data_IF_490769484920
#
_entry.id   IF_490769484920
#
_cell.length_a   1.000
_cell.length_b   1.000
_cell.length_c   1.000
_cell.angle_alpha   90.00
_cell.angle_beta   90.00
_cell.angle_gamma   90.00
#
_symmetry.space_group_name_H-M   'P 1'
#
loop_
_entity.id
_entity.type
_entity.pdbx_description
1 polymer ?
#
# COMPACT_ATOMS: atom_id res chain seq x y z
N UNK A 1 -8.37 3.42 -10.37
CA UNK A 1 -7.83 3.78 -11.21
C UNK A 1 -6.04 3.06 -11.24
N UNK A 2 -5.10 3.13 -12.44
CA UNK A 2 -4.06 1.56 -11.60
C UNK A 2 -2.80 2.38 -11.35
N UNK A 3 -2.52 3.97 -11.82
CA UNK A 3 -1.61 4.82 -11.34
C UNK A 3 -1.64 5.01 -10.41
N UNK A 4 -2.91 5.46 -9.53
CA UNK A 4 -2.87 5.99 -7.78
C UNK A 4 -2.54 4.55 -6.83
N UNK A 5 -2.61 3.46 -7.64
CA UNK A 5 -2.55 1.98 -6.83
C UNK A 5 -0.68 1.89 -6.60
N UNK A 6 0.00 2.46 -8.31
CA UNK A 6 1.54 2.17 -8.52
C UNK A 6 2.33 2.82 -7.58
N UNK A 7 1.71 4.27 -7.55
CA UNK A 7 1.98 5.37 -6.48
C UNK A 7 1.86 4.92 -5.32
N UNK A 8 0.97 4.08 -4.73
CA UNK A 8 0.70 3.67 -3.30
C UNK A 8 1.19 2.84 -3.34
N UNK A 9 2.02 1.69 -3.94
CA UNK A 9 3.34 0.77 -3.81
C UNK A 9 4.18 1.11 -3.44
N UNK A 10 4.62 2.52 -4.05
CA UNK A 10 6.17 3.41 -4.08
C UNK A 10 6.23 3.60 -3.02
N UNK A 11 4.97 4.45 -2.08
CA UNK A 11 5.10 5.44 -1.16
C UNK A 11 5.13 4.20 0.30
N UNK A 12 4.48 3.01 0.43
CA UNK A 12 4.61 2.39 1.25
C UNK A 12 5.90 1.92 1.03
N UNK A 13 6.47 1.33 0.10
CA UNK A 13 7.47 0.59 0.00
C UNK A 13 8.60 1.71 0.94
N UNK A 14 8.28 2.56 0.37
CA UNK A 14 9.24 3.81 1.16
C UNK A 14 8.93 4.47 2.70
N UNK A 15 8.16 4.05 3.06
CA UNK A 15 7.90 4.39 4.66
C UNK A 15 8.21 3.10 5.27
N UNK A 16 7.76 2.36 4.93
CA UNK A 16 8.62 1.06 5.62
C UNK A 16 10.13 0.36 5.24
N UNK A 17 10.99 1.13 4.74
CA UNK A 17 12.46 1.13 4.51
C UNK A 17 12.73 2.44 5.28
N UNK A 18 11.89 3.38 5.60
CA UNK A 18 12.71 4.43 5.97
C UNK A 18 12.38 4.67 7.60
N UNK A 19 11.40 3.46 7.74
CA UNK A 19 10.91 3.78 9.32
C UNK A 19 10.41 2.26 9.79
N UNK A 20 11.70 1.75 10.40
CA UNK A 20 11.56 0.48 11.18
C UNK A 20 9.76 0.28 11.93
N UNK A 21 9.20 1.41 12.93
CA UNK A 21 7.89 1.11 13.51
C UNK A 21 6.45 0.77 12.45
N UNK A 22 6.78 2.01 11.03
CA UNK A 22 6.32 1.28 9.56
C UNK A 22 6.48 0.26 9.16
N UNK A 23 7.52 -0.02 8.71
CA UNK A 23 7.51 -1.35 8.45
C UNK A 23 7.12 -2.95 9.46
N UNK A 24 7.25 -2.97 10.89
CA UNK A 24 6.67 -3.49 11.61
C UNK A 24 5.03 -3.73 11.25
N UNK A 25 4.22 -2.48 11.33
CA UNK A 25 3.16 -2.22 11.11
C UNK A 25 2.71 -3.24 9.93
N UNK A 26 3.23 -2.37 8.61
CA UNK A 26 2.72 -3.17 7.44
C UNK A 26 3.29 -4.12 7.26
N UNK A 27 4.39 -5.20 7.75
CA UNK A 27 4.73 -6.32 8.08
C UNK A 27 4.01 -7.29 8.63
N UNK A 28 3.08 -6.95 10.15
CA UNK A 28 2.14 -7.21 10.77
C UNK A 28 0.77 -7.44 9.77
N UNK A 29 0.59 -6.45 9.13
CA UNK A 29 -0.34 -6.85 8.46
C UNK A 29 -0.39 -7.84 7.04
N UNK A 30 0.65 -7.81 6.37
CA UNK A 30 1.12 -8.72 5.37
C UNK A 30 1.31 -10.26 5.46
N UNK A 31 1.60 -10.57 7.09
CA UNK A 31 1.35 -11.87 7.94
C UNK A 31 0.19 -12.10 8.45
N UNK A 32 -0.78 -11.50 8.45
CA UNK A 32 -2.13 -11.38 9.21
C UNK A 32 -1.75 -11.58 10.67
N UNK A 33 -0.62 -10.92 11.43
CA UNK A 33 -0.85 -10.71 12.47
C UNK A 33 -1.20 -9.80 12.73
N UNK A 34 -1.22 -10.36 14.57
CA UNK A 34 -2.85 -9.26 15.17
C UNK A 34 -1.72 -8.30 16.43
N UNK A 35 -0.24 -8.20 16.41
CA UNK A 35 0.84 -7.25 16.61
C UNK A 35 2.11 -7.13 16.35
N UNK A 36 2.58 -5.69 16.02
CA UNK A 36 3.79 -6.01 15.29
C UNK A 36 4.96 -6.58 16.50
N UNK A 37 6.13 -6.57 15.94
CA UNK A 37 7.09 -7.50 16.56
C UNK A 37 8.34 -7.26 16.00
N UNK A 38 9.60 -6.90 16.65
CA UNK A 38 10.90 -6.74 16.55
C UNK A 38 11.22 -7.98 15.42
N UNK A 39 10.93 -8.84 15.21
CA UNK A 39 11.69 -9.83 13.59
C UNK A 39 11.25 -9.77 12.57
N UNK A 40 10.20 -8.19 12.61
CA UNK A 40 10.36 -7.61 11.16
C UNK A 40 10.83 -7.18 10.72
N UNK A 41 12.05 -6.68 11.75
CA UNK A 41 13.09 -5.72 12.14
C UNK A 41 14.28 -6.20 10.59
N UNK A 42 14.27 -8.04 10.99
CA UNK A 42 15.21 -8.26 9.82
C UNK A 42 14.37 -8.09 7.95
N UNK A 43 13.63 -8.16 8.24
CA UNK A 43 12.96 -7.84 6.62
C UNK A 43 12.99 -6.31 6.01
N UNK A 44 12.84 -6.28 4.87
CA UNK A 44 12.94 -4.91 3.69
C UNK A 44 11.45 -5.56 2.93
N UNK A 45 10.47 -4.06 3.26
CA UNK A 45 9.72 -4.48 1.72
C UNK A 45 10.53 -4.04 0.33
N UNK A 46 9.68 -5.04 0.14
CA UNK A 46 9.94 -4.41 -1.79
C UNK A 46 8.62 -4.33 -3.13
N UNK A 47 8.54 -3.52 -3.87
CA UNK A 47 7.41 -3.73 -4.67
C UNK A 47 7.22 -4.49 -5.69
N UNK A 48 6.31 -5.47 -5.99
CA UNK A 48 6.63 -6.72 -7.18
C UNK A 48 6.42 -5.90 -8.58
N UNK A 49 5.92 -4.74 -8.52
CA UNK A 49 5.90 -4.01 -9.70
C UNK A 49 6.66 -3.05 -9.81
N UNK A 50 7.44 -2.12 -9.45
CA UNK A 50 8.66 -1.53 -8.96
C UNK A 50 10.03 -1.59 -9.76
N UNK A 51 10.29 -0.74 -10.93
CA UNK A 51 11.41 -0.77 -11.51
C UNK A 51 12.36 -1.00 -10.51
N UNK A 52 12.38 -0.60 -9.30
CA UNK A 52 13.87 -0.80 -8.21
C UNK A 52 13.87 -2.30 -8.15
N UNK A 53 12.68 -3.32 -7.87
CA UNK A 53 12.76 -4.55 -7.62
C UNK A 53 13.39 -5.42 -9.15
N UNK A 54 12.58 -4.73 -10.02
CA UNK A 54 13.15 -5.46 -11.44
C UNK A 54 14.48 -5.56 -11.39
N UNK A 55 15.45 -4.15 -11.46
CA UNK A 55 16.56 -3.96 -11.26
C UNK A 55 17.43 -5.19 -10.11
N UNK A 56 17.28 -4.88 -9.16
CA UNK A 56 17.56 -5.59 -7.83
C UNK A 56 17.62 -7.10 -7.29
N UNK A 57 16.17 -6.93 -7.63
CA UNK A 57 15.61 -8.23 -7.32
C UNK A 57 14.34 -8.75 -8.57
N UNK A 58 15.49 -9.11 -9.42
CA UNK A 58 14.22 -9.42 -10.90
C UNK A 58 13.59 -11.17 -10.31
N UNK A 59 13.69 -11.61 -9.96
CA UNK A 59 13.27 -13.13 -9.21
C UNK A 59 12.18 -12.84 -8.47
N UNK A 60 12.00 -11.45 -8.38
CA UNK A 60 10.87 -11.27 -7.24
C UNK A 60 9.99 -10.30 -8.20
N UNK A 61 10.95 -9.87 -9.07
CA UNK A 61 9.71 -8.82 -10.01
C UNK A 61 8.54 -9.21 -10.84
N UNK A 62 7.16 -9.01 -10.95
CA UNK A 62 6.52 -9.11 -11.74
C UNK A 62 5.40 -8.38 -11.59
N UNK A 63 5.47 -7.52 -12.70
CA UNK A 63 4.52 -6.24 -12.84
C UNK A 63 3.07 -7.07 -13.17
N UNK A 64 2.64 -8.11 -13.91
CA UNK A 64 1.57 -8.75 -13.91
C UNK A 64 0.89 -9.49 -12.53
N UNK A 65 1.73 -9.64 -11.22
CA UNK A 65 1.36 -10.35 -10.60
C UNK A 65 0.00 -10.01 -9.98
N UNK A 66 -1.02 -10.88 -10.26
CA UNK A 66 -2.56 -10.13 -9.53
C UNK A 66 -2.85 -10.90 -8.32
N UNK A 67 -1.32 -10.66 -7.11
CA UNK A 67 -1.86 -11.35 -5.72
C UNK A 67 -1.06 -10.44 -4.79
N UNK A 68 -0.04 -9.46 -5.34
CA UNK A 68 1.04 -9.22 -3.79
C UNK A 68 1.21 -7.85 -4.91
N UNK A 69 1.49 -6.77 -4.62
CA UNK A 69 2.04 -5.72 -4.77
C UNK A 69 3.43 -5.56 -3.88
N UNK A 70 3.03 -5.61 -2.74
CA UNK A 70 4.39 -5.48 -1.60
C UNK A 70 4.53 -7.07 -0.79
N UNK A 71 5.68 -7.72 -1.00
CA UNK A 71 6.28 -8.24 -0.41
C UNK A 71 7.50 -7.72 0.72
N UNK A 72 7.93 -8.72 1.70
CA UNK A 72 9.26 -8.65 2.60
C UNK A 72 9.69 -10.10 2.20
N UNK A 73 11.19 -9.07 2.19
CA UNK A 73 12.27 -10.16 1.99
C UNK A 73 13.66 -10.10 3.03
N UNK A 74 14.33 -11.00 3.44
CA UNK A 74 15.18 -10.78 4.12
C UNK A 74 16.35 -10.09 4.08
N UNK A 75 17.15 -8.86 4.91
CA UNK A 75 17.82 -8.19 4.45
C UNK A 75 19.24 -9.10 3.95
N UNK A 76 19.78 -10.08 5.23
CA UNK A 76 20.99 -10.58 4.60
C UNK A 76 20.73 -11.71 3.58
N UNK A 77 19.31 -11.97 3.46
CA UNK A 77 19.01 -13.75 2.51
C UNK A 77 18.20 -13.32 1.48
N UNK A 78 17.94 -12.25 0.23
CA UNK A 78 16.97 -11.81 -0.14
C UNK A 78 16.13 -13.09 -0.70
N UNK A 79 16.70 -14.28 -0.98
CA UNK A 79 16.31 -15.36 -1.27
C UNK A 79 14.68 -15.72 -0.38
N UNK A 80 14.95 -15.42 0.96
CA UNK A 80 13.58 -15.86 1.87
C UNK A 80 13.04 -14.59 2.30
N UNK A 81 11.64 -15.06 2.30
CA UNK A 81 10.31 -14.40 2.04
C UNK A 81 9.51 -14.03 3.51
N UNK A 82 9.22 -13.22 4.22
CA UNK A 82 8.30 -13.03 5.52
C UNK A 82 7.59 -14.16 5.13
N UNK A 83 7.08 -15.23 6.09
CA UNK A 83 5.90 -16.37 5.77
C UNK A 83 4.32 -15.21 6.82
N UNK A 84 3.30 -15.21 5.72
CA UNK A 84 2.13 -15.17 6.51
C UNK A 84 1.95 -16.21 8.10
N UNK A 85 1.40 -16.00 8.88
CA UNK A 85 0.49 -16.55 10.20
C UNK A 85 -0.58 -17.70 9.94
N UNK A 86 -0.39 -19.50 9.80
CA UNK A 86 -1.00 -19.99 9.23
C UNK A 86 -0.86 -21.00 11.08
N UNK A 87 -2.36 -21.00 11.47
CA UNK A 87 -2.44 -21.72 13.08
C UNK A 87 -1.88 -23.32 12.59
N UNK A 88 -0.91 -23.87 13.08
CA UNK A 88 -1.26 -25.35 13.33
C UNK A 88 -0.68 -25.73 11.93
N UNK A 89 0.02 -24.67 11.11
CA UNK A 89 1.01 -25.34 9.84
C UNK A 89 2.31 -25.32 9.86
N UNK A 90 3.17 -26.52 9.14
CA UNK A 90 4.56 -25.81 9.07
C UNK A 90 5.16 -26.05 7.91
N UNK A 91 3.91 -25.61 6.96
CA UNK A 91 4.56 -24.79 5.84
C UNK A 91 3.95 -23.52 5.78
N UNK A 92 4.26 -22.17 5.33
CA UNK A 92 3.70 -20.92 5.13
C UNK A 92 3.85 -20.58 3.52
N UNK A 93 2.78 -19.72 3.35
CA UNK A 93 3.02 -18.73 2.19
C UNK A 93 3.68 -17.98 2.68
N UNK A 94 3.94 -16.85 1.57
CA UNK A 94 4.80 -16.15 1.51
C UNK A 94 3.60 -14.90 1.89
N UNK A 95 4.17 -13.91 2.63
CA UNK A 95 3.65 -13.11 3.34
C UNK A 95 3.70 -11.55 2.25
N UNK A 96 2.77 -10.52 2.25
CA UNK A 96 2.01 -9.52 1.39
C UNK A 96 1.07 -8.87 1.61
N UNK A 97 1.15 -8.16 0.66
CA UNK A 97 -0.52 -6.77 0.44
C UNK A 97 -0.76 -6.79 -0.95
N UNK A 98 -2.27 -7.01 -1.11
CA UNK A 98 -2.59 -6.45 -2.35
C UNK A 98 -3.05 -4.91 -2.13
N UNK A 99 -2.35 -3.19 -2.52
CA UNK A 99 -3.08 -2.58 -2.34
C UNK A 99 -4.15 -2.16 -3.47
N UNK A 100 -5.03 -1.20 -2.82
CA UNK A 100 -5.98 -0.53 -3.55
C UNK A 100 -6.49 0.68 -3.24
N UNK A 101 -6.31 1.67 -4.25
CA UNK A 101 -7.32 2.93 -4.29
C UNK A 101 -7.83 3.41 -5.08
N UNK A 102 -9.20 3.90 -4.64
CA UNK A 102 -10.17 4.80 -5.17
C UNK A 102 -10.96 5.51 -3.96
N UNK A 103 -12.06 6.28 -5.55
CA UNK A 103 -12.86 7.12 -4.46
C UNK A 103 -14.05 6.74 -4.63
N UNK A 104 -14.37 5.55 -5.09
CA UNK A 104 -15.56 4.60 -4.89
C UNK A 104 -14.79 3.38 -5.61
N UNK A 105 -15.02 2.39 -4.08
CA UNK A 105 -14.59 0.97 -4.09
C UNK A 105 -15.99 -0.21 -4.08
N UNK A 106 -16.98 0.71 -3.89
CA UNK A 106 -18.40 -0.23 -4.09
C UNK A 106 -18.40 -0.68 -5.66
N UNK A 107 -18.26 -0.05 -6.32
CA UNK A 107 -18.13 0.24 -8.01
C UNK A 107 -17.01 -0.51 -8.59
N UNK A 108 -15.72 -0.38 -8.03
CA UNK A 108 -14.62 -0.56 -8.51
C UNK A 108 -13.64 -1.91 -7.58
N UNK A 109 -14.36 -2.94 -6.11
CA UNK A 109 -13.88 -3.54 -5.45
C UNK A 109 -14.62 -4.50 -5.17
N UNK A 110 -15.83 -3.74 -4.96
CA UNK A 110 -17.03 -4.91 -4.45
C UNK A 110 -17.08 -5.90 -5.25
N UNK A 111 -17.27 -6.52 -6.39
CA UNK A 111 -17.42 -7.08 -7.14
C UNK A 111 -16.32 -8.12 -7.72
N UNK A 112 -15.46 -7.33 -8.07
CA UNK A 112 -14.00 -7.81 -8.91
C UNK A 112 -13.07 -8.63 -8.09
N UNK A 113 -12.80 -8.44 -6.46
CA UNK A 113 -12.14 -8.33 -5.81
C UNK A 113 -12.01 -9.40 -4.46
N UNK A 114 -13.33 -8.49 -3.70
CA UNK A 114 -13.94 -9.03 -2.53
C UNK A 114 -15.03 -10.42 -2.95
N UNK A 115 -16.26 -9.71 -3.63
CA UNK A 115 -16.78 -11.23 -4.08
C UNK A 115 -16.11 -12.69 -4.31
N UNK A 116 -14.88 -12.31 -5.46
CA UNK A 116 -14.25 -12.77 -6.12
C UNK A 116 -13.33 -13.86 -5.32
N UNK A 117 -12.94 -12.80 -4.40
CA UNK A 117 -12.13 -13.74 -3.19
C UNK A 117 -10.46 -13.84 -3.81
N UNK A 118 -10.27 -12.46 -4.65
CA UNK A 118 -9.48 -12.62 -5.65
C UNK A 118 -7.90 -13.07 -5.07
N UNK A 119 -7.57 -12.87 -3.76
CA UNK A 119 -6.59 -12.30 -3.11
C UNK A 119 -6.37 -13.15 -1.99
N UNK A 120 -5.13 -13.83 -1.84
CA UNK A 120 -4.57 -14.69 -0.54
C UNK A 120 -4.12 -14.11 0.01
N UNK A 121 -3.91 -12.95 -0.14
CA UNK A 121 -2.91 -12.04 1.12
C UNK A 121 -3.98 -10.47 1.79
N UNK A 122 -3.94 -10.07 2.61
CA UNK A 122 -5.05 -9.09 2.84
C UNK A 122 -4.84 -8.28 1.78
N UNK A 123 -5.95 -7.62 1.40
CA UNK A 123 -6.42 -6.35 0.78
C UNK A 123 -6.30 -4.86 1.29
N UNK A 124 -5.53 -4.32 1.53
CA UNK A 124 -5.39 -3.03 1.70
C UNK A 124 -6.24 -1.95 0.87
N UNK A 125 -7.20 -1.53 1.27
CA UNK A 125 -7.90 -0.70 0.82
C UNK A 125 -7.72 0.99 0.82
N UNK A 126 -7.66 2.05 0.43
CA UNK A 126 -7.19 3.28 0.77
C UNK A 126 -8.48 4.17 -0.20
N UNK A 127 -9.66 4.19 0.77
CA UNK A 127 -10.89 4.95 0.58
C UNK A 127 -10.85 6.26 0.69
N UNK A 128 -10.95 7.09 -0.80
CA UNK A 128 -10.35 8.03 -0.80
C UNK A 128 -11.67 8.77 -0.98
N UNK A 129 -12.63 8.44 -0.70
CA UNK A 129 -14.23 8.72 -0.83
C UNK A 129 -14.88 8.11 0.56
N UNK A 130 -13.94 7.78 1.41
CA UNK A 130 -14.59 7.14 2.89
C UNK A 130 -15.21 6.43 2.95
N UNK A 131 -15.55 5.28 1.42
CA UNK A 131 -16.58 4.29 1.80
C UNK A 131 -16.01 3.04 1.77
N UNK A 132 -14.85 2.58 3.01
CA UNK A 132 -14.96 1.47 3.68
C UNK A 132 -15.97 0.74 4.59
N UNK A 133 -16.27 1.85 5.34
CA UNK A 133 -17.44 1.46 5.87
C UNK A 133 -18.56 0.86 5.67
N UNK A 134 -18.67 1.47 4.22
CA UNK A 134 -19.77 0.98 3.22
C UNK A 134 -20.13 0.20 2.67
N UNK A 135 -18.66 -0.58 2.17
CA UNK A 135 -18.33 -1.74 2.02
C UNK A 135 -18.70 -2.98 2.64
N UNK A 136 -17.68 -2.64 4.20
CA UNK A 136 -17.67 -3.59 5.01
C UNK A 136 -19.48 -3.77 5.64
N UNK A 137 -20.17 -3.24 5.64
CA UNK A 137 -21.18 -3.21 5.59
C UNK A 137 -22.24 -3.85 4.70
N UNK A 138 -21.84 -3.62 3.48
CA UNK A 138 -22.31 -4.92 2.33
C UNK A 138 -21.76 -6.55 2.45
N UNK A 139 -20.13 -6.55 2.93
CA UNK A 139 -19.81 -7.75 3.48
C UNK A 139 -20.36 -8.06 4.27
N UNK A 140 -20.75 -7.57 5.57
CA UNK A 140 -21.69 -8.25 6.55
C UNK A 140 -23.00 -8.95 6.36
N UNK A 141 -23.72 -7.82 5.56
CA UNK A 141 -24.78 -8.11 5.14
C UNK A 141 -25.33 -9.61 3.94
N UNK A 142 -24.59 -9.63 3.21
CA UNK A 142 -24.19 -10.64 2.38
C UNK A 142 -23.19 -12.10 2.97
N UNK A 143 -23.21 -11.87 4.43
CA UNK A 143 -22.40 -12.71 5.82
C UNK A 143 -21.26 -13.61 4.63
N UNK A 144 -20.55 -12.97 4.04
CA UNK A 144 -19.16 -13.15 3.37
C UNK A 144 -17.98 -13.63 4.39
N UNK A 145 -17.68 -14.89 3.99
CA UNK A 145 -15.94 -14.37 5.04
C UNK A 145 -14.92 -14.22 4.58
N UNK A 146 -14.93 -13.04 4.97
CA UNK A 146 -13.84 -11.99 4.78
C UNK A 146 -13.48 -11.48 6.29
N UNK A 147 -12.78 -11.64 6.91
CA UNK A 147 -12.14 -11.19 8.38
C UNK A 147 -11.69 -9.59 7.91
N UNK A 148 -12.54 -8.76 8.19
CA UNK A 148 -12.46 -7.57 8.21
C UNK A 148 -10.83 -7.20 9.67
N UNK A 149 -10.46 -6.47 8.82
CA UNK A 149 -9.27 -5.85 9.89
C UNK A 149 -7.84 -6.95 9.55
N UNK A 150 -8.12 -7.98 8.91
CA UNK A 150 -7.15 -9.18 8.77
C UNK A 150 -7.56 -9.62 7.18
N UNK A 151 -7.91 -9.78 6.22
CA UNK A 151 -8.29 -10.21 5.26
C UNK A 151 -8.48 -8.72 4.34
N UNK A 152 -9.65 -8.01 5.01
CA UNK A 152 -9.81 -6.60 4.34
C UNK A 152 -9.43 -5.35 5.23
N UNK A 153 -8.41 -4.85 4.92
CA UNK A 153 -7.54 -3.62 5.37
C UNK A 153 -7.80 -2.55 5.18
N UNK A 154 -8.94 -1.53 5.80
CA UNK A 154 -8.46 0.03 5.63
C UNK A 154 -7.47 0.86 5.90
N UNK A 155 -6.98 1.34 4.99
CA UNK A 155 -5.05 1.66 4.45
C UNK A 155 -4.86 3.20 5.65
N UNK A 156 -6.39 3.99 5.34
CA UNK A 156 -6.26 5.04 6.58
C UNK A 156 -5.44 4.66 7.88
N UNK A 157 -6.00 3.54 8.23
CA UNK A 157 -5.53 2.72 10.08
C UNK A 157 -4.08 2.89 10.18
N UNK A 158 -3.76 2.20 8.53
CA UNK A 158 -2.32 1.85 8.90
C UNK A 158 -1.44 3.05 8.57
N UNK A 159 -1.76 3.79 7.49
CA UNK A 159 -0.33 5.01 7.60
C UNK A 159 -1.62 6.20 7.30
N UNK A 160 -2.06 7.38 8.16
CA UNK A 160 -2.90 8.36 7.38
C UNK A 160 -2.14 9.40 7.03
N UNK A 161 -0.85 9.08 6.85
CA UNK A 161 -0.53 9.94 5.94
C UNK A 161 0.33 9.53 4.22
N UNK A 162 0.34 8.35 3.81
CA UNK A 162 0.06 8.02 3.34
C UNK A 162 -1.27 8.14 2.34
N UNK A 163 -2.51 8.00 3.38
CA UNK A 163 -4.13 8.09 3.03
C UNK A 163 -3.60 9.43 2.36
N UNK A 164 -3.42 10.35 3.32
CA UNK A 164 -3.49 11.94 2.71
C UNK A 164 -2.71 12.45 1.66
N UNK A 165 -1.64 11.57 1.60
CA UNK A 165 -1.51 12.10 0.35
C UNK A 165 -1.58 11.72 -1.01
N UNK A 166 -2.48 10.37 -1.01
CA UNK A 166 -3.07 9.62 -2.27
C UNK A 166 -4.43 10.66 -2.32
N UNK A 167 -5.09 11.08 -1.45
CA UNK A 167 -6.36 11.69 -1.55
C UNK A 167 -5.61 13.21 -2.47
N UNK A 168 -4.44 13.70 -1.54
CA UNK A 168 -4.17 14.90 -2.45
C UNK A 168 -3.43 14.77 -4.02
N UNK A 169 -3.17 13.58 -4.72
CA UNK A 169 -3.13 13.10 -5.70
C UNK A 169 -4.09 13.38 -6.70
N UNK A 170 -4.90 12.82 -5.55
CA UNK A 170 -6.25 12.02 -6.64
C UNK A 170 -6.44 12.81 -7.94
N UNK A 171 -6.86 14.47 -7.64
CA UNK A 171 -7.71 15.29 -8.82
C UNK A 171 -6.42 15.47 -9.63
N UNK A 172 -5.20 15.41 -9.36
CA UNK A 172 -4.12 15.65 -10.28
C UNK A 172 -3.85 14.57 -11.26
N UNK A 173 -3.71 13.12 -10.68
CA UNK A 173 -3.54 12.25 -11.61
C UNK A 173 -5.09 11.68 -12.31
N UNK A 174 -5.88 11.98 -11.84
CA UNK A 174 -7.45 12.13 -12.71
C UNK A 174 -7.06 12.66 -13.97
N UNK A 175 -6.82 14.29 -13.76
CA UNK A 175 -7.10 15.22 -14.94
C UNK A 175 -5.57 14.95 -15.94
N UNK A 176 -4.96 14.08 -15.41
CA UNK A 176 -3.37 13.41 -16.15
C UNK A 176 -4.11 12.62 -16.81
N UNK A 177 -4.59 11.24 -16.20
CA UNK A 177 -5.40 10.29 -17.13
C UNK A 177 -6.10 10.82 -17.96
N UNK A 178 -7.19 11.51 -17.23
CA UNK A 178 -8.26 11.59 -17.94
C UNK A 178 -7.61 12.76 -19.62
N UNK A 179 -6.65 13.18 -19.67
CA UNK A 179 -6.32 13.90 -20.87
C UNK A 179 -6.47 15.04 -20.75
N UNK A 180 -6.91 16.00 -19.53
CA UNK A 180 -7.42 17.40 -19.32
C UNK A 180 -5.92 17.78 -18.77
N UNK A 181 -5.17 17.97 -18.30
CA UNK A 181 -3.75 18.13 -17.94
C UNK A 181 -2.48 17.48 -18.55
N UNK A 182 -1.81 17.88 -18.97
CA UNK A 182 -0.26 17.37 -20.14
C UNK A 182 0.63 17.23 -18.11
N UNK A 183 1.49 16.22 -18.77
CA UNK A 183 3.24 16.20 -17.36
C UNK A 183 3.29 17.61 -17.57
N UNK A 184 3.77 17.92 -18.75
CA UNK A 184 4.26 19.34 -18.69
C UNK A 184 3.62 20.39 -18.55
N UNK A 185 2.56 20.59 -18.74
CA UNK A 185 1.63 21.73 -17.72
C UNK A 185 1.79 21.64 -15.94
N UNK A 186 1.79 20.69 -15.06
CA UNK A 186 2.61 20.04 -13.98
C UNK A 186 3.08 20.75 -13.73
N UNK A 187 4.42 20.53 -14.54
CA UNK A 187 5.84 21.20 -14.61
C UNK A 187 6.26 22.56 -14.88
N UNK A 188 5.41 23.32 -15.48
CA UNK A 188 5.30 24.94 -15.76
C UNK A 188 4.76 25.71 -14.80
N UNK A 189 3.54 24.91 -14.16
CA UNK A 189 3.15 26.09 -13.24
C UNK A 189 4.21 26.36 -11.98
N UNK A 190 4.87 27.37 -12.05
CA UNK A 190 5.63 27.84 -10.96
C UNK A 190 5.00 27.98 -9.49
N UNK A 191 3.95 28.08 -9.81
CA UNK A 191 2.73 28.34 -8.29
C UNK A 191 2.44 26.96 -7.94
N UNK A 192 2.11 26.13 -9.02
CA UNK A 192 1.62 24.43 -8.20
C UNK A 192 3.06 23.61 -8.14
N UNK A 193 4.32 24.13 -8.61
CA UNK A 193 5.52 23.95 -7.90
C UNK A 193 6.08 24.17 -7.10
N UNK A 194 6.22 25.36 -6.52
CA UNK A 194 6.43 26.46 -5.39
C UNK A 194 5.03 25.66 -4.38
N UNK A 195 3.99 25.50 -4.60
CA UNK A 195 3.00 24.99 -3.65
C UNK A 195 3.97 23.32 -3.35
N UNK A 196 3.89 23.05 -3.93
CA UNK A 196 3.94 21.60 -3.96
C UNK A 196 5.49 21.63 -2.80
N UNK A 197 6.27 22.17 -3.78
CA UNK A 197 7.79 22.37 -3.18
C UNK A 197 8.05 22.51 -1.34
N UNK A 198 6.84 23.55 -1.37
CA UNK A 198 6.54 24.27 0.36
C UNK A 198 6.17 23.11 1.00
N UNK A 199 4.82 22.58 0.69
CA UNK A 199 4.35 21.45 1.25
C UNK A 199 5.55 20.30 1.79
N UNK A 200 6.31 19.91 0.40
CA UNK A 200 6.96 18.81 1.08
C UNK A 200 8.38 19.16 1.93
N UNK A 201 8.56 20.78 1.77
CA UNK A 201 9.50 20.73 2.64
C UNK A 201 8.90 21.24 4.56
N UNK A 202 7.52 21.88 4.20
CA UNK A 202 7.17 21.75 5.13
C UNK A 202 6.64 20.51 6.11
N UNK A 203 6.07 19.40 5.62
CA UNK A 203 6.39 17.73 6.16
C UNK A 203 8.14 17.01 6.64
N UNK A 204 9.06 18.04 5.99
CA UNK A 204 10.18 17.59 6.06
C UNK A 204 10.65 18.35 7.41
N UNK A 205 10.43 19.53 7.85
CA UNK A 205 10.55 20.67 8.72
C UNK A 205 10.10 19.53 9.54
N UNK A 206 9.26 19.32 10.28
CA UNK A 206 8.51 18.76 11.20
C UNK A 206 9.00 17.70 11.76
N UNK A 207 9.83 16.78 11.02
CA UNK A 207 10.55 15.78 11.12
C UNK A 207 12.18 16.28 11.78
N UNK A 208 12.51 17.96 12.11
CA UNK A 208 13.48 17.74 13.26
C UNK A 208 13.68 16.88 14.60
N UNK A 209 14.37 16.04 14.23
CA UNK A 209 14.81 14.88 15.31
C UNK A 209 15.72 16.19 15.86
N UNK A 210 15.49 16.43 17.67
CA UNK A 210 16.21 16.87 18.75
C UNK A 210 16.75 15.67 19.04
N UNK A 211 18.78 16.42 18.34
CA UNK A 211 19.96 14.97 18.80
C UNK A 211 20.37 16.63 19.85
N UNK A 212 20.48 16.32 21.24
CA UNK A 212 21.09 16.44 21.81
C UNK A 212 22.63 16.07 21.52
#
# INVERSE_FOLDING_TARGET
MRVLGKIAEAVIVQECNRNIFANRKWGMVARKGRRPHQALDDFKAIGTGLNSTQRHHPQKYNATNPQRDIIWIHKENTTQELLQLVRGNNSGVSAGIQVKVSHDGLMYLYQSDIVSRRYEVPLVYFDLGNDFHNLTNKIYAAQMNVAIGTDFVRGHTISPEIHDLLVSYYWLVYDLVAGRMRIDQLIKDELLFDAFKKDVQEQQLHKQIIVL
#
